data_IF_528621882315
#
_entry.id   IF_528621882315
#
_cell.length_a   1.000
_cell.length_b   1.000
_cell.length_c   1.000
_cell.angle_alpha   90.00
_cell.angle_beta   90.00
_cell.angle_gamma   90.00
#
_symmetry.space_group_name_H-M   'P 1'
#
loop_
_entity.id
_entity.type
_entity.pdbx_description
1 polymer ?
#
# COMPACT_ATOMS: atom_id res chain seq x y z
N UNK A 1 9.60 9.91 16.11
CA UNK A 1 10.40 9.34 15.69
C UNK A 1 11.53 9.94 14.86
N UNK A 2 12.92 8.84 14.72
CA UNK A 2 14.18 9.80 13.58
C UNK A 2 14.03 9.53 12.74
N UNK A 3 14.09 10.70 12.13
CA UNK A 3 14.58 10.55 10.47
C UNK A 3 15.69 9.42 10.10
N UNK A 4 15.98 9.00 8.66
CA UNK A 4 17.07 8.32 8.42
C UNK A 4 18.56 9.18 8.67
N UNK A 5 18.74 10.32 8.79
CA UNK A 5 19.71 11.00 8.38
C UNK A 5 19.89 10.92 10.06
N UNK A 6 19.06 11.40 11.24
CA UNK A 6 19.41 11.59 12.22
C UNK A 6 19.72 10.24 13.09
N UNK A 7 18.96 8.87 12.22
CA UNK A 7 19.64 7.57 12.53
C UNK A 7 20.84 7.48 12.03
N UNK A 8 20.95 7.43 10.76
CA UNK A 8 22.95 7.53 10.73
C UNK A 8 23.90 8.33 11.56
N UNK A 9 23.28 9.74 11.64
CA UNK A 9 24.34 10.40 12.76
C UNK A 9 24.70 10.12 14.15
N UNK A 10 23.18 9.72 14.78
CA UNK A 10 22.78 8.71 15.95
C UNK A 10 24.04 7.33 15.92
N UNK A 11 23.55 6.70 14.87
CA UNK A 11 24.77 5.61 14.25
C UNK A 11 26.02 6.29 14.38
N UNK A 12 27.06 6.89 13.81
CA UNK A 12 28.27 7.06 13.56
C UNK A 12 28.50 8.02 15.32
N UNK A 13 27.52 8.57 15.70
CA UNK A 13 28.03 9.34 17.00
C UNK A 13 28.20 8.45 18.22
N UNK A 14 27.39 7.61 17.99
CA UNK A 14 27.18 6.56 19.50
C UNK A 14 27.32 5.26 19.24
N UNK A 15 25.86 4.56 18.07
CA UNK A 15 26.10 2.97 18.21
C UNK A 15 27.10 2.53 17.70
N UNK A 16 27.78 2.92 16.70
CA UNK A 16 29.13 2.51 16.16
C UNK A 16 30.17 2.37 16.97
N UNK A 17 30.76 3.26 17.64
CA UNK A 17 31.74 3.21 18.64
C UNK A 17 31.73 2.30 19.75
N UNK A 18 30.12 2.37 20.58
CA UNK A 18 29.86 1.59 21.64
C UNK A 18 29.94 0.18 21.12
N UNK A 19 29.27 -0.15 19.99
CA UNK A 19 28.88 -2.05 19.29
C UNK A 19 30.56 -1.53 19.23
N UNK A 20 31.55 -1.38 18.55
CA UNK A 20 33.18 -1.80 18.42
C UNK A 20 33.38 -2.36 19.95
N UNK A 21 34.06 -1.66 20.95
CA UNK A 21 34.25 -1.74 22.14
C UNK A 21 33.04 -2.79 23.03
N UNK A 22 32.56 -2.79 22.45
CA UNK A 22 31.27 -3.64 23.28
C UNK A 22 31.74 -5.16 22.78
N UNK A 23 32.24 -5.33 21.43
CA UNK A 23 32.53 -6.67 20.55
C UNK A 23 34.10 -6.53 20.93
N UNK A 24 34.74 -6.11 21.52
CA UNK A 24 36.43 -6.37 21.75
C UNK A 24 37.12 -5.72 20.44
N UNK A 25 36.58 -4.92 19.92
CA UNK A 25 37.12 -4.39 18.24
C UNK A 25 37.89 -3.27 18.59
N UNK A 26 38.83 -2.82 18.12
CA UNK A 26 39.56 -1.69 17.60
C UNK A 26 39.11 -0.52 17.22
N UNK A 27 39.28 0.50 17.25
CA UNK A 27 38.48 1.71 16.52
C UNK A 27 38.27 1.75 14.88
N UNK A 28 39.54 0.75 14.20
CA UNK A 28 40.24 1.26 13.17
C UNK A 28 39.95 -0.25 12.62
N UNK A 29 39.14 -1.30 13.29
CA UNK A 29 39.23 -2.94 12.47
C UNK A 29 37.91 -2.64 11.91
N UNK A 30 36.82 -1.64 11.74
CA UNK A 30 35.64 -1.74 11.80
C UNK A 30 35.11 -0.67 11.25
N UNK A 31 34.94 -0.10 10.01
CA UNK A 31 34.19 1.35 9.39
C UNK A 31 33.22 0.94 8.62
N UNK A 32 31.95 1.89 9.03
CA UNK A 32 30.76 1.92 8.31
C UNK A 32 30.71 2.55 7.02
N UNK A 33 30.14 2.56 5.96
CA UNK A 33 29.79 3.88 4.56
C UNK A 33 28.67 4.40 5.18
N UNK A 34 28.30 5.52 5.21
CA UNK A 34 27.02 5.82 4.58
C UNK A 34 26.06 5.31 4.17
N UNK A 35 26.41 4.93 3.09
CA UNK A 35 25.22 3.75 2.31
C UNK A 35 24.97 2.38 2.70
N UNK A 36 26.47 1.92 3.95
CA UNK A 36 25.99 0.58 4.72
C UNK A 36 24.76 0.57 5.27
N UNK A 37 24.93 2.05 6.12
CA UNK A 37 24.06 2.54 7.08
C UNK A 37 22.56 2.91 6.63
N UNK A 38 22.65 3.54 5.07
CA UNK A 38 21.24 3.25 5.22
C UNK A 38 20.58 1.82 4.36
N UNK A 39 21.54 1.34 3.87
CA UNK A 39 20.94 -0.56 3.83
C UNK A 39 20.32 -1.26 5.36
N UNK A 40 21.36 -1.17 6.40
CA UNK A 40 20.69 -1.87 7.76
C UNK A 40 19.44 -0.69 7.55
N UNK A 41 19.02 0.35 7.91
CA UNK A 41 18.32 1.24 8.35
C UNK A 41 17.00 0.50 7.36
N UNK A 42 16.86 0.63 5.97
CA UNK A 42 15.94 0.15 5.10
C UNK A 42 15.93 -1.25 4.63
N UNK A 43 16.58 -1.86 4.82
CA UNK A 43 16.41 -3.37 4.24
C UNK A 43 16.25 -4.33 5.91
N UNK A 44 16.66 -4.29 6.82
CA UNK A 44 16.90 -4.79 8.09
C UNK A 44 16.37 -3.89 9.48
N UNK A 45 15.78 -3.29 9.16
CA UNK A 45 15.53 -1.87 10.40
C UNK A 45 13.76 -1.60 10.09
N UNK A 46 12.56 -1.61 11.07
CA UNK A 46 11.28 -1.41 10.33
C UNK A 46 11.00 -0.66 11.87
N UNK A 47 11.80 0.66 12.36
CA UNK A 47 11.19 0.93 13.79
C UNK A 47 11.30 2.18 13.61
N UNK A 48 10.31 3.75 14.84
CA UNK A 48 10.70 4.95 15.20
C UNK A 48 11.94 5.17 15.35
N UNK A 49 12.55 4.11 16.47
CA UNK A 49 13.96 4.38 17.21
C UNK A 49 15.10 3.62 16.66
N UNK A 50 16.15 3.56 17.30
CA UNK A 50 17.43 2.81 16.84
C UNK A 50 17.94 1.72 17.50
N UNK A 51 16.90 1.45 18.44
CA UNK A 51 17.48 -0.26 19.17
C UNK A 51 17.34 -1.35 17.94
N UNK A 52 16.87 -1.46 17.00
CA UNK A 52 17.07 -2.88 15.97
C UNK A 52 18.41 -2.20 15.29
N UNK A 53 18.43 -0.84 14.73
CA UNK A 53 19.85 -0.60 14.37
C UNK A 53 20.78 -0.82 15.17
N UNK A 54 20.77 -0.51 16.26
CA UNK A 54 21.82 -1.01 17.44
C UNK A 54 22.31 -2.48 17.29
N UNK A 55 21.66 -3.37 17.10
CA UNK A 55 21.30 -4.52 17.42
C UNK A 55 21.91 -5.52 16.05
N UNK A 56 21.96 -4.86 14.96
CA UNK A 56 22.61 -4.94 13.48
C UNK A 56 23.35 -4.53 13.00
N UNK A 57 23.75 -2.87 13.93
CA UNK A 57 25.68 -2.91 14.14
C UNK A 57 26.25 -3.80 14.87
N UNK A 58 25.33 -4.32 16.06
CA UNK A 58 26.55 -5.26 16.63
C UNK A 58 26.48 -6.65 16.19
N UNK A 59 25.85 -6.72 15.67
CA UNK A 59 25.44 -8.39 15.21
C UNK A 59 27.07 -8.35 13.68
N UNK A 60 26.95 -6.94 13.24
CA UNK A 60 28.13 -6.74 12.10
C UNK A 60 29.12 -6.65 12.46
N UNK A 61 29.14 -6.04 13.83
CA UNK A 61 30.73 -5.91 14.37
C UNK A 61 31.29 -7.86 14.93
N UNK A 62 30.29 -8.68 15.14
CA UNK A 62 30.87 -9.17 16.30
C UNK A 62 31.23 -10.80 14.90
N UNK A 63 30.18 -10.58 13.72
CA UNK A 63 30.90 -11.24 12.73
C UNK A 63 32.56 -10.83 12.44
N UNK A 64 32.74 -9.42 12.11
CA UNK A 64 33.82 -8.83 11.49
C UNK A 64 34.50 -9.32 12.86
N UNK A 65 34.48 -9.16 14.28
CA UNK A 65 35.47 -9.75 15.02
C UNK A 65 35.50 -11.72 15.18
N UNK A 66 34.95 -11.98 14.54
CA UNK A 66 35.06 -13.47 14.60
C UNK A 66 35.97 -13.67 13.22
N UNK A 67 35.47 -13.13 12.27
CA UNK A 67 36.97 -12.71 10.99
C UNK A 67 38.30 -12.41 11.33
N UNK A 68 38.20 -11.73 11.76
CA UNK A 68 39.75 -11.13 12.88
C UNK A 68 39.98 -12.09 13.14
N UNK A 69 40.03 -12.44 14.04
CA UNK A 69 40.65 -13.93 14.92
C UNK A 69 40.55 -14.84 14.30
N UNK A 70 39.72 -15.26 13.01
CA UNK A 70 40.18 -16.50 12.05
C UNK A 70 41.18 -16.26 11.07
N UNK A 71 41.37 -15.04 11.11
CA UNK A 71 42.93 -14.45 10.32
C UNK A 71 42.40 -14.28 8.87
N UNK A 72 40.93 -13.93 8.59
CA UNK A 72 39.99 -13.50 7.42
C UNK A 72 40.93 -12.25 6.74
N UNK A 73 40.97 -11.44 8.13
CA UNK A 73 41.38 -10.02 7.52
C UNK A 73 41.86 -9.51 9.07
N UNK A 74 42.26 -7.87 8.82
CA UNK A 74 42.71 -7.16 9.57
C UNK A 74 41.77 -6.24 9.83
N UNK A 75 41.15 -5.63 8.94
CA UNK A 75 39.97 -4.78 8.94
C UNK A 75 38.77 -5.14 7.65
N UNK A 76 37.77 -4.07 8.45
CA UNK A 76 36.56 -4.58 7.38
C UNK A 76 35.97 -3.02 6.72
N UNK A 77 35.77 -2.19 5.80
CA UNK A 77 35.10 -1.80 5.50
C UNK A 77 33.72 -1.98 5.17
N UNK A 78 32.80 -1.93 6.35
CA UNK A 78 31.51 -2.14 5.78
C UNK A 78 30.82 -1.38 4.88
N UNK A 79 30.38 -1.87 3.41
CA UNK A 79 29.66 -1.16 2.47
C UNK A 79 28.26 -2.31 2.18
N UNK A 80 27.13 -1.82 1.17
CA UNK A 80 25.91 -2.15 1.56
C UNK A 80 25.91 -3.98 0.86
N UNK A 81 27.16 -4.25 0.35
CA UNK A 81 27.10 -5.49 -0.16
C UNK A 81 27.58 -6.36 1.00
N UNK A 82 28.38 -5.82 1.63
CA UNK A 82 29.00 -6.92 3.32
C UNK A 82 27.88 -7.02 4.74
N UNK A 83 27.17 -5.69 4.39
CA UNK A 83 25.81 -5.71 5.22
C UNK A 83 25.00 -7.72 4.94
N UNK A 84 24.57 -7.00 3.12
CA UNK A 84 24.23 -8.47 2.85
C UNK A 84 24.20 -9.79 3.27
N UNK A 85 25.86 -9.55 3.16
CA UNK A 85 26.67 -11.01 3.53
C UNK A 85 26.93 -11.07 5.17
N UNK A 86 26.87 -10.76 5.88
CA UNK A 86 26.99 -10.18 7.55
C UNK A 86 25.36 -10.44 7.87
N UNK A 87 24.07 -10.58 7.63
CA UNK A 87 23.27 -10.10 8.00
C UNK A 87 22.24 -10.49 6.93
N UNK A 88 22.47 -11.23 5.81
CA UNK A 88 22.23 -12.44 5.36
C UNK A 88 20.96 -11.94 4.46
N UNK A 89 19.69 -12.61 3.81
CA UNK A 89 18.62 -11.65 3.38
C UNK A 89 17.93 -10.46 3.58
N UNK A 90 17.89 -9.93 3.02
CA UNK A 90 16.80 -8.59 3.45
C UNK A 90 15.74 -8.71 4.43
N UNK A 91 15.62 -8.01 5.07
CA UNK A 91 13.48 -8.27 6.09
C UNK A 91 12.63 -7.56 5.15
N UNK A 92 13.00 -7.08 4.84
CA UNK A 92 12.23 -5.05 4.16
C UNK A 92 12.56 -5.40 2.91
N UNK A 93 12.37 -5.18 2.00
CA UNK A 93 12.12 -5.05 0.22
C UNK A 93 11.56 -3.54 0.34
N UNK A 94 12.37 -2.60 -0.37
CA UNK A 94 11.99 -1.58 -0.46
C UNK A 94 10.77 -0.97 -1.59
N UNK A 95 11.03 0.12 -2.40
CA UNK A 95 9.88 0.67 -3.51
C UNK A 95 9.63 -0.55 -4.35
N UNK A 96 10.13 -1.72 -4.71
CA UNK A 96 9.87 -2.26 -6.03
C UNK A 96 8.80 -2.80 -5.40
N UNK A 97 8.51 -3.51 -4.18
CA UNK A 97 7.63 -4.25 -3.50
C UNK A 97 6.11 -3.74 -3.57
N UNK A 98 6.27 -2.27 -3.31
CA UNK A 98 5.68 -1.32 -3.14
C UNK A 98 4.69 -1.35 -4.71
N UNK A 99 5.80 -1.18 -5.97
CA UNK A 99 5.10 -0.83 -7.08
C UNK A 99 4.65 -2.28 -7.30
N UNK A 100 4.91 -3.63 -6.92
CA UNK A 100 4.49 -4.63 -7.33
C UNK A 100 3.02 -4.94 -6.54
N UNK A 101 2.78 -4.62 -5.42
CA UNK A 101 1.98 -4.65 -4.81
C UNK A 101 0.72 -3.87 -5.49
N UNK A 102 0.89 -2.82 -5.39
CA UNK A 102 0.17 -1.86 -5.86
C UNK A 102 -0.11 -2.01 -7.64
N UNK A 103 0.15 -3.40 -8.12
CA UNK A 103 0.14 -3.19 -9.63
C UNK A 103 -1.20 -3.70 -10.34
N UNK A 104 -2.06 -4.33 -9.42
CA UNK A 104 -3.68 -4.99 -9.48
C UNK A 104 -4.46 -3.57 -8.79
N UNK A 105 -5.77 -4.00 -9.37
CA UNK A 105 -6.62 -3.06 -8.95
C UNK A 105 -7.78 -3.89 -7.42
N UNK A 106 -7.55 -3.04 -6.43
CA UNK A 106 -8.27 -3.72 -5.18
C UNK A 106 -6.87 -3.39 -3.71
N UNK A 107 -5.95 -2.72 -4.33
CA UNK A 107 -4.77 -3.21 -3.52
C UNK A 107 -4.30 -1.49 -3.53
N UNK A 108 -4.58 -1.27 -2.08
CA UNK A 108 -4.14 0.24 -1.69
C UNK A 108 -3.32 0.46 -0.64
N UNK A 109 -2.09 0.99 -0.55
CA UNK A 109 -1.41 1.50 0.93
C UNK A 109 -2.35 2.86 1.49
N UNK A 110 -2.19 1.80 2.98
CA UNK A 110 -2.66 3.28 3.49
C UNK A 110 -1.95 3.32 5.01
N UNK A 111 -1.79 4.19 5.82
CA UNK A 111 -0.77 4.66 6.40
C UNK A 111 -0.85 4.83 7.98
N UNK A 112 -0.20 3.42 8.84
CA UNK A 112 -0.27 3.40 10.28
C UNK A 112 0.16 4.01 10.99
N UNK A 113 -0.35 3.93 12.56
CA UNK A 113 0.41 4.48 13.67
C UNK A 113 0.14 3.20 14.44
N UNK A 114 1.49 3.32 14.85
CA UNK A 114 1.48 1.42 16.15
C UNK A 114 2.35 2.21 17.15
N UNK A 115 2.46 1.20 18.57
CA UNK A 115 3.50 1.55 19.41
C UNK A 115 4.93 1.77 18.76
N UNK A 116 5.53 1.02 17.75
CA UNK A 116 6.85 0.75 17.58
C UNK A 116 6.47 2.28 16.13
N UNK A 117 5.71 2.95 16.48
CA UNK A 117 5.58 4.09 15.34
C UNK A 117 4.76 3.97 14.10
N UNK A 118 5.46 4.97 12.89
CA UNK A 118 4.57 4.98 11.61
C UNK A 118 4.80 3.56 10.65
N UNK A 119 4.06 3.55 10.24
CA UNK A 119 4.14 1.96 8.97
C UNK A 119 3.29 2.06 8.27
N UNK A 120 3.61 1.40 6.68
CA UNK A 120 2.48 1.33 5.37
C UNK A 120 1.75 0.10 5.77
N UNK A 121 0.23 0.21 5.31
CA UNK A 121 -0.92 -0.90 6.30
C UNK A 121 -1.26 -1.18 4.50
N UNK A 122 -1.20 -2.04 3.57
CA UNK A 122 -1.99 -2.36 2.60
C UNK A 122 -3.39 -2.89 2.94
N UNK A 123 -3.95 -2.44 2.01
CA UNK A 123 -5.36 -3.25 2.06
C UNK A 123 -6.03 -3.82 0.50
N UNK A 124 -5.97 -4.68 0.82
CA UNK A 124 -6.50 -5.19 0.12
C UNK A 124 -7.79 -6.29 -0.39
N UNK A 125 -8.68 -5.61 -1.31
CA UNK A 125 -10.15 -6.27 -1.41
C UNK A 125 -10.30 -7.20 -2.86
N UNK A 126 -10.71 -7.90 -2.63
CA UNK A 126 -11.29 -9.26 -3.58
C UNK A 126 -12.94 -9.27 -3.18
N UNK A 127 -13.28 -10.02 -4.96
CA UNK A 127 -14.54 -10.54 -5.08
C UNK A 127 -14.77 -11.17 -5.58
N UNK A 128 -15.14 -12.24 -5.09
CA UNK A 128 -15.93 -13.74 -5.58
C UNK A 128 -17.68 -13.90 -5.53
N UNK A 129 -17.80 -14.57 -6.41
CA UNK A 129 -19.46 -15.22 -6.94
C UNK A 129 -20.07 -15.32 -5.18
N UNK A 130 -21.22 -14.89 -5.31
CA UNK A 130 -21.78 -15.33 -3.85
C UNK A 130 -22.96 -14.08 -3.68
N UNK A 131 -23.40 -14.15 -2.16
CA UNK A 131 -24.68 -13.71 -2.21
C UNK A 131 -24.89 -12.54 -0.76
N UNK A 132 -23.75 -11.63 -0.87
CA UNK A 132 -23.99 -10.59 -0.39
C UNK A 132 -23.16 -10.51 1.12
N UNK A 133 -22.11 -11.14 0.51
CA UNK A 133 -21.10 -11.77 1.91
C UNK A 133 -20.32 -10.15 1.86
N UNK A 134 -19.60 -10.35 3.44
CA UNK A 134 -19.11 -9.30 3.35
C UNK A 134 -17.58 -9.78 4.75
N UNK A 135 -16.46 -9.56 4.57
CA UNK A 135 -15.56 -10.64 5.16
C UNK A 135 -14.31 -9.87 5.27
N UNK A 136 -13.85 -9.09 6.51
CA UNK A 136 -13.01 -8.84 6.89
C UNK A 136 -11.89 -9.03 7.58
N UNK A 137 -10.63 -9.53 7.21
CA UNK A 137 -9.53 -10.14 7.98
C UNK A 137 -8.38 -9.38 8.04
N UNK A 138 -7.46 -10.18 8.76
CA UNK A 138 -6.32 -9.72 8.95
C UNK A 138 -5.63 -8.75 10.73
N UNK A 139 -6.23 -9.26 11.84
CA UNK A 139 -6.16 -9.41 13.00
C UNK A 139 -6.39 -7.31 13.34
N UNK A 140 -7.56 -7.74 12.69
CA UNK A 140 -8.73 -6.26 13.43
C UNK A 140 -9.07 -5.91 14.59
N UNK A 141 -9.47 -4.31 15.27
CA UNK A 141 -10.12 -4.53 16.27
C UNK A 141 -11.35 -3.80 15.53
N UNK A 142 -12.37 -3.85 16.76
CA UNK A 142 -13.67 -3.59 16.41
C UNK A 142 -13.70 -1.67 15.65
N UNK A 143 -13.11 -1.04 16.32
CA UNK A 143 -12.92 0.08 15.36
C UNK A 143 -13.10 0.04 14.22
N UNK A 144 -12.23 -0.92 13.72
CA UNK A 144 -11.29 -0.88 12.25
C UNK A 144 -11.95 -1.62 11.44
N UNK A 145 -13.07 -2.76 12.53
CA UNK A 145 -14.17 -3.25 11.27
C UNK A 145 -15.72 -2.48 10.92
N UNK A 146 -15.60 -1.53 12.37
CA UNK A 146 -16.95 -0.53 11.93
C UNK A 146 -16.32 -0.20 10.73
N UNK A 147 -15.07 0.69 10.10
CA UNK A 147 -14.52 1.77 9.54
C UNK A 147 -14.50 0.96 8.27
N UNK A 148 -14.46 -0.43 8.10
CA UNK A 148 -14.74 -1.21 7.09
C UNK A 148 -16.14 -1.04 6.52
N UNK A 149 -16.99 -1.73 7.52
CA UNK A 149 -18.55 -1.44 6.87
C UNK A 149 -19.02 -0.15 6.61
N UNK A 150 -18.54 0.78 7.09
CA UNK A 150 -18.49 2.31 6.99
C UNK A 150 -18.08 2.63 5.48
N UNK A 151 -17.10 2.01 4.88
CA UNK A 151 -16.52 2.20 3.85
C UNK A 151 -17.40 1.04 2.27
N UNK A 152 -17.97 0.25 3.05
CA UNK A 152 -18.50 -0.74 1.97
C UNK A 152 -19.87 0.10 2.34
N UNK A 153 -20.31 0.32 3.23
CA UNK A 153 -22.03 1.03 3.06
C UNK A 153 -22.17 2.50 1.86
N UNK A 154 -20.78 3.00 2.40
CA UNK A 154 -20.50 4.36 0.98
C UNK A 154 -20.75 4.22 -0.32
N UNK A 155 -19.50 2.90 -0.82
CA UNK A 155 -19.39 2.54 -1.94
C UNK A 155 -20.69 1.77 -2.46
N UNK A 156 -21.38 1.19 -1.72
CA UNK A 156 -22.98 0.60 -2.29
C UNK A 156 -23.75 1.89 -2.31
N UNK A 157 -24.12 2.70 -1.59
CA UNK A 157 -24.61 4.11 -1.65
C UNK A 157 -24.57 4.70 -3.20
N UNK A 158 -22.85 4.49 -3.72
CA UNK A 158 -22.34 5.06 -5.03
C UNK A 158 -22.54 4.06 -5.88
N UNK A 159 -23.16 2.95 -5.98
CA UNK A 159 -22.72 1.90 -7.22
C UNK A 159 -23.27 2.32 -8.55
N UNK A 160 -24.03 3.41 -8.60
CA UNK A 160 -24.97 3.68 -10.16
C UNK A 160 -23.80 4.75 -10.21
N UNK A 161 -23.11 6.00 -9.52
CA UNK A 161 -22.25 6.86 -10.07
C UNK A 161 -21.07 6.03 -10.29
N UNK A 162 -20.84 4.95 -9.62
CA UNK A 162 -19.77 4.33 -9.89
C UNK A 162 -19.55 3.35 -11.27
N UNK A 163 -20.61 3.33 -11.95
CA UNK A 163 -20.91 2.48 -13.21
C UNK A 163 -21.10 1.39 -13.03
N UNK A 164 -21.33 0.82 -11.61
CA UNK A 164 -21.85 -0.84 -11.46
C UNK A 164 -23.05 -1.34 -12.04
N UNK A 165 -23.14 -2.29 -12.72
CA UNK A 165 -24.14 -3.55 -12.42
C UNK A 165 -25.03 -3.28 -11.83
N UNK A 166 -26.54 -3.46 -11.83
CA UNK A 166 -27.77 -3.72 -11.13
C UNK A 166 -27.45 -4.53 -10.63
N UNK A 167 -27.31 -4.90 -8.80
CA UNK A 167 -27.49 -6.54 -8.50
C UNK A 167 -25.80 -6.76 -8.22
N UNK A 168 -25.19 -5.74 -8.51
CA UNK A 168 -23.50 -6.23 -8.56
C UNK A 168 -23.56 -6.70 -6.93
N UNK A 169 -23.28 -6.06 -5.56
CA UNK A 169 -23.37 -6.88 -4.63
C UNK A 169 -24.15 -7.46 -4.08
N UNK A 170 -25.51 -7.90 -4.57
CA UNK A 170 -26.30 -9.20 -4.34
C UNK A 170 -25.59 -10.21 -4.98
N UNK A 171 -25.02 -10.08 -5.98
CA UNK A 171 -23.90 -11.70 -7.25
C UNK A 171 -22.74 -11.75 -6.66
N UNK A 172 -22.08 -10.77 -5.63
CA UNK A 172 -20.80 -10.90 -5.26
C UNK A 172 -20.45 -10.87 -3.67
N UNK A 173 -19.71 -11.86 -3.13
CA UNK A 173 -19.11 -11.53 -1.91
C UNK A 173 -17.85 -10.82 -1.79
N UNK A 174 -17.72 -10.17 -1.09
CA UNK A 174 -16.47 -8.65 -1.13
C UNK A 174 -15.56 -9.29 0.03
N UNK A 175 -14.35 -9.51 0.04
CA UNK A 175 -13.54 -9.60 1.19
C UNK A 175 -12.63 -8.75 1.51
N UNK A 176 -12.04 -8.31 2.50
CA UNK A 176 -11.26 -6.61 2.45
C UNK A 176 -10.28 -7.93 3.28
N UNK A 177 -8.88 -7.56 3.16
CA UNK A 177 -7.72 -8.28 4.07
C UNK A 177 -6.57 -7.07 4.00
N UNK A 178 -6.51 -7.41 5.32
CA UNK A 178 -5.32 -6.15 6.25
C UNK A 178 -4.01 -7.26 6.20
N UNK A 179 -3.52 -7.29 5.25
CA UNK A 179 -2.16 -8.52 5.74
C UNK A 179 -1.09 -7.95 6.99
N UNK A 180 0.14 -8.75 7.37
CA UNK A 180 0.41 -8.97 8.82
C UNK A 180 -0.48 -9.16 9.85
N UNK A 181 -0.80 -10.51 9.72
CA UNK A 181 -1.99 -10.47 10.97
C UNK A 181 -1.20 -11.02 12.35
N UNK A 182 -0.21 -11.28 12.30
CA UNK A 182 0.57 -11.38 13.47
C UNK A 182 0.41 -9.75 14.22
N UNK A 183 0.50 -8.62 13.99
CA UNK A 183 0.31 -7.37 14.32
C UNK A 183 -0.95 -7.35 14.34
N UNK A 184 -2.13 -7.02 15.94
CA UNK A 184 -2.98 -6.39 16.49
C UNK A 184 -3.06 -5.14 15.49
N UNK A 185 -4.03 -4.55 14.77
CA UNK A 185 -4.57 -3.28 14.34
C UNK A 185 -5.79 -3.04 15.04
N UNK A 186 -5.81 -1.66 15.09
CA UNK A 186 -7.39 -1.22 15.05
C UNK A 186 -7.20 0.66 15.19
N UNK A 187 -8.36 1.64 14.66
CA UNK A 187 -8.92 2.65 14.68
C UNK A 187 -9.16 2.86 13.53
N UNK A 188 -9.94 4.25 13.08
CA UNK A 188 -10.55 4.46 11.74
C UNK A 188 -9.49 5.10 10.94
N UNK A 189 -8.49 5.30 10.98
CA UNK A 189 -8.45 6.15 10.02
C UNK A 189 -8.01 5.70 8.42
N UNK A 190 -8.06 3.86 8.57
CA UNK A 190 -7.90 3.32 7.56
C UNK A 190 -9.14 3.44 6.36
N UNK A 191 -10.19 4.28 6.67
CA UNK A 191 -11.56 4.72 6.29
C UNK A 191 -11.70 4.97 5.06
N UNK A 192 -10.89 5.72 4.62
CA UNK A 192 -10.14 6.56 3.33
C UNK A 192 -9.52 5.12 2.34
N UNK A 193 -8.21 4.94 2.70
CA UNK A 193 -7.76 3.72 1.85
C UNK A 193 -8.72 2.11 1.52
N UNK A 194 -9.64 2.13 2.64
CA UNK A 194 -10.68 0.38 2.36
C UNK A 194 -11.60 0.95 1.76
N UNK A 195 -12.26 2.15 1.61
CA UNK A 195 -13.32 2.95 0.45
C UNK A 195 -12.20 3.21 -0.77
N UNK A 196 -10.82 3.63 -1.14
CA UNK A 196 -10.39 3.43 -1.91
C UNK A 196 -9.94 2.25 -2.65
N UNK A 197 -9.68 0.95 -2.05
CA UNK A 197 -10.11 -0.48 -2.05
C UNK A 197 -10.48 -0.87 -2.63
N UNK A 198 -12.33 -0.72 -2.40
CA UNK A 198 -13.31 -1.19 -2.45
C UNK A 198 -13.63 -0.54 -3.93
N UNK A 199 -13.47 0.93 -4.45
CA UNK A 199 -13.72 1.44 -5.28
C UNK A 199 -12.87 1.39 -6.64
N UNK A 200 -11.46 0.63 -6.29
CA UNK A 200 -10.69 0.24 -6.89
C UNK A 200 -10.71 -1.18 -7.24
N UNK A 201 -10.95 -2.06 -6.66
CA UNK A 201 -11.51 -3.31 -7.17
C UNK A 201 -12.99 -3.08 -8.27
N UNK A 202 -13.58 -2.69 -8.08
CA UNK A 202 -14.79 -2.62 -8.57
C UNK A 202 -14.96 -1.97 -9.98
N UNK A 203 -14.19 -0.99 -9.70
CA UNK A 203 -13.71 -0.01 -11.35
C UNK A 203 -12.92 -0.56 -12.34
N UNK A 204 -11.99 -1.66 -11.44
CA UNK A 204 -10.83 -2.10 -11.94
C UNK A 204 -9.93 -0.95 -12.54
N UNK A 205 -9.80 -0.04 -11.57
CA UNK A 205 -8.70 0.94 -11.28
C UNK A 205 -7.58 0.94 -10.39
N UNK A 206 -6.60 0.78 -10.73
CA UNK A 206 -5.58 1.05 -10.03
C UNK A 206 -5.21 2.02 -9.33
N UNK A 207 -4.49 1.89 -7.88
CA UNK A 207 -4.06 2.80 -7.45
C UNK A 207 -2.52 4.00 -8.29
N UNK A 208 -2.55 4.89 -8.19
CA UNK A 208 -1.22 5.36 -8.61
C UNK A 208 0.07 5.15 -8.02
N UNK A 209 1.29 5.15 -9.06
CA UNK A 209 1.83 4.33 -7.93
C UNK A 209 2.40 5.75 -6.93
N UNK A 210 3.91 4.87 -5.84
CA UNK A 210 3.82 5.56 -5.03
C UNK A 210 3.28 6.77 -3.68
N UNK A 211 2.24 6.01 -4.13
CA UNK A 211 0.90 7.39 -3.68
C UNK A 211 0.62 6.27 -2.00
N UNK A 212 0.19 7.12 -0.93
CA UNK A 212 -0.26 6.44 0.49
C UNK A 212 -1.61 7.59 0.61
N UNK A 213 -2.41 6.97 1.88
CA UNK A 213 -3.22 8.03 2.61
C UNK A 213 -3.62 7.64 3.65
N UNK A 214 -4.20 8.15 4.59
CA UNK A 214 -4.95 8.12 5.74
C UNK A 214 -5.96 9.25 5.87
N UNK A 215 -7.16 8.86 6.48
CA UNK A 215 -8.14 9.85 6.80
C UNK A 215 -9.45 8.72 7.46
N UNK A 216 -10.13 9.38 8.13
CA UNK A 216 -11.32 8.47 8.55
C UNK A 216 -12.43 8.87 7.46
N UNK A 217 -13.45 8.32 8.03
CA UNK A 217 -14.25 8.69 6.71
C UNK A 217 -16.28 8.47 7.37
N UNK A 218 -17.04 9.32 6.71
CA UNK A 218 -18.04 9.51 7.02
C UNK A 218 -19.23 8.42 6.19
N UNK A 219 -20.47 8.06 6.76
CA UNK A 219 -21.37 7.40 5.73
C UNK A 219 -21.63 8.01 4.14
N UNK A 220 -21.70 9.53 4.37
CA UNK A 220 -21.54 10.52 3.39
C UNK A 220 -20.72 10.85 2.93
N UNK A 221 -19.46 10.39 3.16
CA UNK A 221 -18.20 10.03 2.44
C UNK A 221 -17.29 11.52 2.69
N UNK A 222 -17.40 12.19 3.66
CA UNK A 222 -16.72 13.28 4.85
C UNK A 222 -15.51 12.52 4.95
N UNK A 223 -14.72 13.30 4.70
CA UNK A 223 -12.97 12.69 5.12
C UNK A 223 -12.76 13.51 6.23
N UNK A 224 -12.52 12.54 7.41
CA UNK A 224 -12.06 13.53 9.04
C UNK A 224 -10.63 13.38 9.30
N UNK A 225 -10.40 14.44 10.17
CA UNK A 225 -8.79 14.11 10.85
C UNK A 225 -8.53 12.82 11.72
N UNK A 226 -7.44 12.30 11.69
CA UNK A 226 -6.56 11.62 12.09
C UNK A 226 -5.51 12.10 12.75
N UNK A 227 -4.87 11.20 13.77
CA UNK A 227 -4.20 11.07 14.80
C UNK A 227 -2.70 10.75 13.90
N UNK A 228 -1.57 11.09 14.48
CA UNK A 228 -0.28 10.39 14.49
C UNK A 228 0.38 10.68 12.47
N UNK A 229 -0.30 12.41 12.21
CA UNK A 229 0.40 12.44 11.24
C UNK A 229 2.33 12.32 10.83
N UNK A 230 2.56 13.04 11.54
CA UNK A 230 4.38 12.91 11.63
C UNK A 230 4.69 11.95 11.73
N UNK A 231 4.27 11.10 12.55
CA UNK A 231 4.95 9.18 12.35
C UNK A 231 4.43 8.73 10.84
N UNK A 232 2.94 8.76 10.33
CA UNK A 232 2.74 8.47 9.47
C UNK A 232 3.40 8.59 7.89
N UNK A 233 3.70 10.34 7.70
CA UNK A 233 4.87 11.11 6.77
C UNK A 233 6.06 10.01 6.48
N UNK A 234 6.70 9.96 8.48
CA UNK A 234 8.33 9.68 8.01
C UNK A 234 7.97 7.77 7.74
N UNK A 235 6.72 7.27 7.65
CA UNK A 235 6.90 5.94 7.51
C UNK A 235 6.36 6.01 5.92
N UNK A 236 5.96 7.05 5.61
CA UNK A 236 5.73 7.10 4.05
C UNK A 236 6.68 7.31 3.20
N UNK A 237 7.62 8.13 3.65
CA UNK A 237 8.76 8.67 3.01
C UNK A 237 9.98 7.41 3.29
N UNK A 238 10.47 7.08 4.36
CA UNK A 238 11.20 5.81 4.47
C UNK A 238 10.71 4.44 3.43
N UNK A 239 9.77 4.36 3.66
CA UNK A 239 9.14 3.60 2.45
C UNK A 239 9.01 3.91 1.25
N UNK A 240 9.37 4.84 0.72
CA UNK A 240 9.29 5.11 -0.61
C UNK A 240 8.31 5.78 -1.19
N UNK A 241 7.68 6.13 -0.65
CA UNK A 241 6.25 6.71 -0.67
C UNK A 241 6.52 8.32 -1.23
N UNK A 242 6.32 8.97 -2.60
CA UNK A 242 6.36 9.97 -2.85
C UNK A 242 4.86 11.13 -2.72
N UNK A 243 3.74 10.92 -2.39
CA UNK A 243 2.86 11.26 -2.39
C UNK A 243 1.52 10.50 -1.49
N UNK A 244 1.11 11.45 -0.48
CA UNK A 244 0.89 11.81 0.88
C UNK A 244 -0.80 12.28 0.54
N UNK A 245 -1.95 11.60 0.56
CA UNK A 245 -3.47 11.66 0.87
C UNK A 245 -3.73 11.80 2.40
N UNK A 246 -3.95 13.60 2.48
CA UNK A 246 -4.39 13.74 4.44
C UNK A 246 -5.49 14.55 4.55
N UNK A 247 -6.48 14.50 5.09
CA UNK A 247 -7.57 14.97 5.29
C UNK A 247 -6.98 16.84 5.56
N UNK A 248 -8.00 17.24 5.13
CA UNK A 248 -7.15 18.67 5.04
C UNK A 248 -7.37 19.67 6.38
N UNK A 249 -8.02 19.53 7.33
CA UNK A 249 -8.03 19.37 9.05
C UNK A 249 -6.35 18.85 9.20
N UNK A 250 -6.08 18.27 9.03
CA UNK A 250 -4.44 17.76 9.35
C UNK A 250 -3.48 18.55 8.89
N UNK A 251 -3.77 19.85 8.06
CA UNK A 251 -2.51 20.80 7.16
C UNK A 251 -1.39 20.92 8.31
N UNK A 252 -2.03 21.12 9.56
CA UNK A 252 -1.53 22.18 10.56
C UNK A 252 -0.68 21.31 10.90
N UNK A 253 -1.03 19.54 11.03
CA UNK A 253 0.07 18.90 11.88
C UNK A 253 1.42 18.13 11.25
N UNK A 254 1.43 19.03 10.01
CA UNK A 254 2.74 19.11 9.35
C UNK A 254 3.73 19.81 9.26
N UNK A 255 3.06 20.73 10.56
CA UNK A 255 4.21 21.76 11.03
C UNK A 255 5.40 20.85 12.07
N UNK A 256 5.13 19.71 12.76
CA UNK A 256 5.89 18.78 13.60
C UNK A 256 6.45 17.91 12.61
N UNK A 257 6.79 18.30 11.22
CA UNK A 257 7.13 17.21 10.19
C UNK A 257 8.67 17.81 9.81
N UNK A 258 9.60 17.16 9.64
CA UNK A 258 11.07 17.86 9.09
C UNK A 258 11.20 18.04 7.97
N UNK A 259 11.53 19.53 7.28
CA UNK A 259 11.30 20.42 6.02
C UNK A 259 11.89 19.62 4.94
N UNK A 260 12.79 18.45 5.53
CA UNK A 260 13.79 17.91 4.24
C UNK A 260 12.82 17.14 4.05
N UNK A 261 11.58 16.21 4.61
CA UNK A 261 10.92 15.62 4.47
C UNK A 261 9.77 15.82 3.59
N UNK A 262 8.84 17.33 4.35
CA UNK A 262 8.09 18.53 3.58
C UNK A 262 8.16 18.40 2.33
N UNK A 263 9.67 19.10 1.48
CA UNK A 263 10.17 19.06 0.23
C UNK A 263 10.72 18.12 -0.16
N UNK A 264 10.65 16.62 0.14
CA UNK A 264 10.89 15.59 -0.67
C UNK A 264 9.50 14.87 -0.83
N UNK A 265 8.26 14.98 -0.21
CA UNK A 265 6.97 14.58 -0.73
C UNK A 265 5.86 15.71 -1.31
N UNK A 266 5.05 15.00 -1.36
CA UNK A 266 3.67 15.79 -2.32
C UNK A 266 2.53 15.35 -1.28
N UNK A 267 2.16 16.46 -0.45
CA UNK A 267 1.12 16.14 0.13
C UNK A 267 -0.32 16.91 -0.39
N UNK A 268 -1.53 16.06 -0.84
CA UNK A 268 -2.85 16.35 -1.25
C UNK A 268 -4.29 16.43 -0.35
N UNK A 269 -4.30 17.86 -0.12
CA UNK A 269 -5.45 17.93 1.32
C UNK A 269 -6.58 17.25 0.68
N UNK A 270 -7.90 16.27 1.23
CA UNK A 270 -9.20 16.61 1.05
C UNK A 270 -10.19 16.35 2.11
N UNK A 271 -11.54 16.78 1.28
CA UNK A 271 -12.33 17.07 2.71
C UNK A 271 -13.44 15.74 2.27
N UNK A 272 -13.58 15.06 1.13
CA UNK A 272 -14.05 13.98 0.76
C UNK A 272 -13.75 12.79 -0.25
N UNK A 273 -14.26 11.33 0.38
CA UNK A 273 -13.99 10.18 -0.58
C UNK A 273 -13.68 10.88 -2.10
N UNK A 274 -14.68 11.18 -2.74
CA UNK A 274 -14.48 11.63 -3.78
C UNK A 274 -13.24 12.25 -4.58
N UNK A 275 -13.04 13.48 -3.27
CA UNK A 275 -11.65 13.68 -3.35
C UNK A 275 -10.30 12.57 -3.61
N UNK A 276 -10.02 12.24 -2.83
CA UNK A 276 -9.76 10.71 -2.75
C UNK A 276 -9.29 10.07 -4.09
N UNK A 277 -10.44 9.58 -4.12
CA UNK A 277 -10.84 8.78 -5.87
C UNK A 277 -10.11 9.68 -6.64
N UNK A 278 -10.25 10.47 -7.20
CA UNK A 278 -9.36 11.50 -7.82
C UNK A 278 -8.21 11.72 -8.00
N UNK A 279 -7.91 11.95 -6.82
CA UNK A 279 -6.40 11.58 -6.63
C UNK A 279 -5.85 10.97 -6.80
N UNK A 280 -6.15 9.79 -6.05
CA UNK A 280 -5.43 8.25 -5.62
C UNK A 280 -5.43 7.26 -6.86
N UNK A 281 -6.65 7.45 -7.81
CA UNK A 281 -7.15 6.32 -8.89
C UNK A 281 -6.31 6.95 -10.24
N UNK A 282 -5.71 6.06 -11.05
CA UNK A 282 -5.48 6.08 -11.83
C UNK A 282 -6.98 6.38 -13.06
N UNK A 283 -6.78 6.96 -14.53
CA UNK A 283 -7.97 7.40 -15.36
C UNK A 283 -8.60 6.31 -15.64
N UNK A 284 -10.08 6.31 -15.78
CA UNK A 284 -10.54 4.92 -16.38
C UNK A 284 -9.73 5.05 -17.75
N UNK A 285 -9.50 3.62 -17.93
CA UNK A 285 -8.75 3.37 -19.70
C UNK A 285 -10.20 3.54 -20.70
N UNK A 286 -10.22 4.75 -21.22
CA UNK A 286 -11.31 4.48 -22.39
C UNK A 286 -10.83 3.09 -23.13
N UNK A 287 -12.22 2.06 -22.63
CA UNK A 287 -12.36 1.05 -23.55
C UNK A 287 -13.85 1.50 -24.42
N UNK A 288 -12.34 1.60 -25.92
CA UNK A 288 -13.56 1.80 -27.56
C UNK A 288 -14.38 0.45 -27.02
N UNK A 289 -15.76 0.88 -26.61
CA UNK A 289 -16.86 0.20 -26.99
C UNK A 289 -16.68 -0.09 -28.54
N UNK A 290 -16.13 -1.55 -28.82
CA UNK A 290 -16.64 -1.99 -30.33
C UNK A 290 -18.32 -1.60 -30.48
N UNK A 291 -18.48 -1.04 -31.26
CA UNK A 291 -19.86 -0.61 -32.22
C UNK A 291 -19.99 -2.08 -32.51
N UNK A 292 -20.81 -2.82 -31.49
CA UNK A 292 -21.56 -4.07 -31.69
C UNK A 292 -22.37 -3.82 -33.43
N UNK A 293 -22.19 -4.36 -34.28
CA UNK A 293 -22.74 -3.75 -35.83
C UNK A 293 -24.38 -4.61 -35.01
N UNK A 294 -25.09 -3.59 -35.38
CA UNK A 294 -26.50 -3.94 -35.40
C UNK A 294 -26.41 -4.65 -36.25
N UNK A 295 -27.36 -6.56 -36.66
CA UNK A 295 -27.06 -7.24 -37.19
C UNK A 295 -28.27 -6.40 -38.66
N UNK A 296 -28.23 -5.91 -39.40
CA UNK A 296 -29.17 -5.93 -40.83
C UNK A 296 -30.19 -6.80 -40.58
N UNK A 297 -31.71 -6.27 -40.79
CA UNK A 297 -32.98 -7.18 -40.77
C UNK A 297 -32.36 -8.36 -41.83
N UNK A 298 -32.65 -9.24 -41.36
CA UNK A 298 -32.94 -10.39 -42.53
C UNK A 298 -34.39 -10.01 -43.23
N UNK A 299 -34.41 -9.93 -44.62
CA UNK A 299 -35.62 -10.11 -45.89
C UNK A 299 -36.11 -11.43 -46.10
N UNK A 300 -37.31 -10.99 -45.18
CA UNK A 300 -38.80 -12.38 -45.50
C UNK A 300 -38.12 -12.83 -46.85
N UNK A 301 -38.49 -14.06 -47.33
CA UNK A 301 -38.99 -14.96 -48.46
C UNK A 301 -40.24 -14.49 -48.38
N UNK A 302 -40.29 -14.13 -50.15
CA UNK A 302 -41.72 -13.99 -51.01
C UNK A 302 -41.78 -15.13 -51.14
N UNK A 303 -43.66 -15.61 -50.49
CA UNK A 303 -44.34 -16.08 -51.32
C UNK A 303 -44.81 -16.40 -52.97
N UNK A 304 -44.36 -17.29 -53.27
CA UNK A 304 -44.19 -17.45 -54.16
C UNK A 304 -45.84 -18.33 -55.13
N UNK A 305 -46.50 -17.34 -56.29
CA UNK A 305 -47.46 -18.26 -56.55
C UNK A 305 -47.87 -19.28 -57.20
N UNK A 306 -48.84 -20.04 -56.91
CA UNK A 306 -49.38 -21.36 -57.60
C UNK A 306 -49.77 -20.99 -58.25
N UNK A 307 -49.64 -21.54 -59.92
CA UNK A 307 -50.00 -21.26 -60.65
C UNK A 307 -50.79 -23.49 -60.31
N UNK A 308 -52.26 -23.15 -60.79
CA UNK A 308 -53.14 -24.43 -60.81
C UNK A 308 -53.27 -24.33 -62.57
N UNK A 309 -53.38 -25.34 -62.68
CA UNK A 309 -53.06 -26.49 -63.88
C UNK A 309 -54.09 -27.89 -63.50
N UNK A 310 -55.28 -27.68 -63.69
CA UNK A 310 -55.88 -29.19 -63.34
C UNK A 310 -55.50 -30.10 -64.66
N UNK A 311 -55.77 -31.30 -64.72
CA UNK A 311 -55.94 -32.51 -65.58
C UNK A 311 -56.84 -33.65 -64.88
N UNK A 312 -57.61 -33.85 -65.40
CA UNK A 312 -58.99 -34.64 -65.36
C UNK A 312 -58.52 -36.07 -65.41
N UNK A 313 -59.55 -37.22 -64.56
CA UNK A 313 -59.31 -38.40 -65.13
C UNK A 313 -59.07 -39.63 -63.88
N UNK A 314 -60.16 -40.24 -63.74
CA UNK A 314 -60.77 -41.13 -64.58
C UNK A 314 -60.78 -42.30 -63.73
N UNK A 315 -61.16 -43.20 -62.87
CA UNK A 315 -61.72 -44.23 -62.39
C UNK A 315 -61.89 -44.65 -61.00
#
# INVERSE_FOLDING_TARGET
GYTENEKISIAKGYLIPRQIRENGLRPDEVTFSDESLQTIIRSYTREAGVRGLERKIGAICRKAGTRIAEGEGKKFSITSELVEEFLEHPIYFGPEELNERTSLPGIVPGLAYTSFGGDILFIEATRMPGGRGFQVTGSIGNVMQESARAALSYVRSRAESLGLPEGFFEKNDIHLHIPSGATPKDGPSAGVTMATALVSLVSGRKVKPHLGMTGEITLRGQVLPIGGVKEKVLAANRNGLRTVILPKRNQFDLEDVPDEIKKSMKFIYVETVDDVLNAALEKPKLTNKKKTNAKKPVKSPKKGKSNDKGHVGGR
#
